data_IF_532900497557
#
_entry.id   IF_532900497557
#
_cell.length_a   1.000
_cell.length_b   1.000
_cell.length_c   1.000
_cell.angle_alpha   90.00
_cell.angle_beta   90.00
_cell.angle_gamma   90.00
#
_symmetry.space_group_name_H-M   'P 1'
#
loop_
_entity.id
_entity.type
_entity.pdbx_description
1 polymer ?
#
# COMPACT_ATOMS: atom_id res chain seq x y z
N UNK A 1 -54.45 46.70 -49.22
CA UNK A 1 -55.00 46.24 -48.18
C UNK A 1 -53.17 44.80 -47.57
N UNK A 2 -52.76 45.67 -47.03
CA UNK A 2 -51.32 45.34 -47.00
C UNK A 2 -51.16 44.06 -45.72
N UNK A 3 -50.67 42.88 -45.86
CA UNK A 3 -50.84 41.92 -44.64
C UNK A 3 -49.23 42.03 -43.95
N UNK A 4 -49.00 42.45 -42.88
CA UNK A 4 -47.79 42.18 -42.06
C UNK A 4 -47.59 41.02 -41.61
N UNK A 5 -46.70 40.13 -41.82
CA UNK A 5 -46.20 39.08 -41.26
C UNK A 5 -45.33 38.79 -40.11
N UNK A 6 -46.19 39.21 -39.19
CA UNK A 6 -44.85 38.75 -37.85
C UNK A 6 -44.24 37.40 -37.28
N UNK A 7 -43.03 37.53 -37.70
CA UNK A 7 -42.11 36.92 -37.16
C UNK A 7 -41.98 36.17 -35.99
N UNK A 8 -42.33 35.64 -35.14
CA UNK A 8 -41.61 35.11 -33.65
C UNK A 8 -40.60 34.64 -33.23
N UNK A 9 -39.73 35.53 -33.17
CA UNK A 9 -38.14 34.45 -33.36
C UNK A 9 -38.03 33.81 -32.16
N UNK A 10 -37.80 32.31 -31.73
CA UNK A 10 -37.13 31.50 -30.91
C UNK A 10 -36.29 31.46 -30.00
N UNK A 11 -36.49 32.60 -29.37
CA UNK A 11 -34.89 32.34 -28.68
C UNK A 11 -34.37 31.17 -27.76
N UNK A 12 -33.69 30.69 -28.33
CA UNK A 12 -32.72 29.23 -27.55
C UNK A 12 -31.62 29.48 -26.67
N UNK A 13 -31.75 29.42 -25.29
CA UNK A 13 -30.92 30.46 -24.51
C UNK A 13 -30.25 28.87 -24.61
N UNK A 14 -28.99 28.73 -24.23
CA UNK A 14 -28.18 27.48 -24.05
C UNK A 14 -27.90 26.98 -22.66
N UNK A 15 -28.40 26.19 -21.79
CA UNK A 15 -28.07 25.77 -21.00
C UNK A 15 -26.62 25.60 -20.29
N UNK A 16 -26.20 26.07 -19.15
CA UNK A 16 -24.98 25.78 -18.79
C UNK A 16 -24.97 24.61 -18.13
N UNK A 17 -24.19 23.32 -18.52
CA UNK A 17 -24.19 22.20 -18.19
C UNK A 17 -22.94 22.48 -17.01
N UNK A 18 -22.89 22.81 -15.81
CA UNK A 18 -22.17 23.13 -14.73
C UNK A 18 -21.72 21.60 -13.79
N UNK A 19 -20.67 21.43 -14.54
CA UNK A 19 -19.73 19.86 -14.19
C UNK A 19 -19.12 20.01 -12.73
N UNK A 20 -20.28 19.85 -11.68
CA UNK A 20 -20.00 19.61 -10.23
C UNK A 20 -18.67 18.35 -10.32
N UNK A 21 -17.72 18.90 -10.43
CA UNK A 21 -16.65 18.24 -9.80
C UNK A 21 -16.65 17.63 -8.32
N UNK A 22 -16.91 15.98 -7.97
CA UNK A 22 -16.36 15.86 -6.79
C UNK A 22 -14.79 16.56 -5.84
N UNK A 23 -14.82 16.69 -4.62
CA UNK A 23 -14.02 16.95 -4.44
C UNK A 23 -12.89 16.20 -4.02
N UNK A 24 -11.68 15.78 -4.81
CA UNK A 24 -10.68 15.35 -4.65
C UNK A 24 -10.63 14.84 -3.27
N UNK A 25 -10.82 13.27 -2.81
CA UNK A 25 -10.67 12.62 -1.16
C UNK A 25 -9.00 13.15 -0.92
N UNK A 26 -9.03 13.18 0.29
CA UNK A 26 -7.97 13.89 0.89
C UNK A 26 -6.23 12.26 1.21
N UNK A 27 -6.96 11.25 1.09
CA UNK A 27 -6.38 10.06 0.13
C UNK A 27 -5.46 9.91 -0.89
N UNK A 28 -6.17 10.28 -1.77
CA UNK A 28 -5.73 10.62 -3.61
C UNK A 28 -4.78 11.76 -3.45
N UNK A 29 -4.73 13.08 -2.78
CA UNK A 29 -3.56 13.66 -2.85
C UNK A 29 -2.44 13.02 -2.55
N UNK A 30 -2.22 12.26 -1.57
CA UNK A 30 -1.34 11.58 -0.56
C UNK A 30 -0.76 10.85 -1.32
N UNK A 31 -1.52 10.05 -2.23
CA UNK A 31 -0.63 8.73 -3.15
C UNK A 31 -0.11 9.37 -4.89
N UNK A 32 -0.48 10.79 -4.90
CA UNK A 32 -0.26 11.46 -6.22
C UNK A 32 1.18 11.66 -6.99
N UNK A 33 2.09 11.40 -5.80
CA UNK A 33 3.34 11.19 -6.14
C UNK A 33 4.39 9.89 -6.25
N UNK A 34 3.10 9.03 -6.27
CA UNK A 34 3.80 7.67 -6.34
C UNK A 34 3.71 7.26 -7.61
N UNK A 35 4.14 7.83 -8.66
CA UNK A 35 4.09 7.46 -10.08
C UNK A 35 4.44 5.86 -10.53
N UNK A 36 3.89 5.28 -11.36
CA UNK A 36 4.10 3.68 -11.77
C UNK A 36 4.74 3.15 -10.39
N UNK A 37 4.72 3.17 -9.03
CA UNK A 37 5.04 2.50 -7.99
C UNK A 37 4.25 1.43 -7.55
N UNK A 38 5.30 0.37 -7.91
CA UNK A 38 4.30 -1.00 -6.56
C UNK A 38 4.55 -0.52 -5.12
N UNK A 39 3.88 -0.85 -4.31
CA UNK A 39 3.55 -0.74 -2.70
C UNK A 39 3.19 -2.07 -2.45
N UNK A 40 4.34 -3.07 -1.75
CA UNK A 40 4.26 -4.05 -1.20
C UNK A 40 4.22 -3.86 0.46
N UNK A 41 3.30 -4.46 1.30
CA UNK A 41 2.97 -4.11 2.60
C UNK A 41 2.90 -5.90 3.00
N UNK A 42 3.51 -5.94 3.65
CA UNK A 42 3.88 -7.48 4.99
C UNK A 42 3.22 -6.62 6.47
N UNK A 43 2.76 -7.97 7.10
CA UNK A 43 2.78 -7.62 8.56
C UNK A 43 4.21 -8.29 9.19
N UNK A 44 4.45 -7.54 10.52
CA UNK A 44 5.83 -7.71 10.67
C UNK A 44 5.79 -9.34 10.96
N UNK A 45 6.54 -10.12 11.00
CA UNK A 45 6.79 -12.01 11.12
C UNK A 45 6.56 -12.22 12.56
N UNK A 46 6.52 -13.17 13.12
CA UNK A 46 5.50 -14.28 14.22
C UNK A 46 6.42 -13.41 15.42
N UNK A 47 5.54 -13.11 16.20
CA UNK A 47 5.73 -12.68 17.77
C UNK A 47 6.15 -13.75 19.01
N UNK A 48 7.10 -13.97 19.72
CA UNK A 48 7.08 -14.55 20.52
C UNK A 48 5.84 -14.21 21.27
N UNK A 49 5.84 -15.32 23.31
CA UNK A 49 4.92 -14.65 23.90
C UNK A 49 5.34 -13.75 24.87
N UNK A 50 6.52 -13.65 24.49
CA UNK A 50 7.54 -12.40 25.81
C UNK A 50 8.51 -11.79 24.77
N UNK A 51 8.53 -10.50 24.99
CA UNK A 51 9.62 -10.05 24.18
C UNK A 51 9.13 -9.14 23.20
N UNK A 52 10.43 -8.44 22.61
CA UNK A 52 10.49 -7.45 21.19
C UNK A 52 10.32 -7.88 19.69
N UNK A 53 11.35 -9.17 20.38
CA UNK A 53 11.73 -9.79 18.87
C UNK A 53 11.01 -10.72 18.17
N UNK A 54 11.40 -11.12 17.23
CA UNK A 54 10.85 -12.42 16.37
C UNK A 54 10.73 -14.04 17.31
N UNK A 55 9.42 -14.63 17.33
CA UNK A 55 10.07 -16.23 17.18
C UNK A 55 10.52 -16.75 16.68
N UNK A 56 10.97 -18.31 16.70
CA UNK A 56 11.84 -18.82 15.69
C UNK A 56 10.93 -19.21 14.61
N UNK A 57 9.70 -19.40 14.50
CA UNK A 57 9.00 -19.09 13.18
C UNK A 57 9.15 -17.82 12.47
N UNK A 58 9.04 -16.75 13.43
CA UNK A 58 9.32 -15.20 12.86
C UNK A 58 10.62 -15.01 12.05
N UNK A 59 11.68 -15.61 12.64
CA UNK A 59 13.23 -15.66 12.27
C UNK A 59 13.06 -16.00 10.85
N UNK A 60 12.46 -17.83 10.99
CA UNK A 60 12.41 -18.36 10.04
C UNK A 60 11.83 -17.79 8.52
N UNK A 61 10.19 -16.77 8.67
CA UNK A 61 9.96 -15.84 7.75
C UNK A 61 10.37 -15.33 7.15
N UNK A 62 11.57 -14.14 8.31
CA UNK A 62 12.27 -13.28 8.16
C UNK A 62 13.31 -13.75 6.92
N UNK A 63 13.71 -14.76 6.99
CA UNK A 63 15.39 -15.30 6.29
C UNK A 63 14.15 -16.28 4.82
N UNK A 64 12.85 -16.39 4.73
CA UNK A 64 12.74 -16.34 3.42
C UNK A 64 12.27 -15.49 2.85
N UNK A 65 11.84 -14.15 3.25
CA UNK A 65 11.27 -13.01 2.92
C UNK A 65 12.87 -12.61 1.95
N UNK A 66 14.08 -13.03 2.40
CA UNK A 66 14.87 -12.39 1.92
C UNK A 66 15.42 -13.24 0.50
N UNK A 67 14.68 -14.26 0.12
CA UNK A 67 14.84 -15.03 -1.18
C UNK A 67 13.22 -14.67 -1.76
N UNK A 68 12.27 -14.41 -1.09
CA UNK A 68 11.22 -14.56 -2.08
C UNK A 68 11.05 -13.12 -2.53
N UNK A 69 11.60 -11.87 -1.70
CA UNK A 69 11.47 -10.53 -2.67
C UNK A 69 13.05 -10.67 -3.37
N UNK A 70 13.14 -11.51 -3.52
CA UNK A 70 14.89 -11.43 -4.40
C UNK A 70 14.69 -12.15 -5.87
N UNK A 71 13.94 -11.91 -6.77
CA UNK A 71 13.30 -11.41 -6.80
C UNK A 71 11.80 -11.99 -6.39
N UNK A 72 10.91 -10.80 -6.05
CA UNK A 72 9.58 -11.31 -6.15
C UNK A 72 8.73 -11.49 -7.76
N UNK A 73 8.04 -12.58 -7.97
CA UNK A 73 7.50 -12.95 -8.97
C UNK A 73 5.99 -12.59 -9.63
N UNK A 74 5.60 -11.71 -9.45
CA UNK A 74 4.13 -11.26 -9.90
C UNK A 74 3.88 -11.03 -11.16
N UNK A 75 2.52 -11.74 -11.37
CA UNK A 75 1.98 -11.35 -12.81
C UNK A 75 3.24 -11.02 -13.98
N UNK A 76 3.55 -12.38 -14.04
CA UNK A 76 4.81 -12.03 -15.07
C UNK A 76 6.00 -11.29 -14.80
N UNK A 77 5.95 -10.74 -14.05
CA UNK A 77 7.25 -9.52 -13.39
C UNK A 77 8.20 -9.57 -12.42
N UNK A 78 9.30 -9.63 -12.45
CA UNK A 78 10.15 -9.58 -11.53
C UNK A 78 10.07 -8.58 -10.72
N UNK A 79 10.20 -8.44 -9.46
CA UNK A 79 9.56 -6.93 -8.41
C UNK A 79 10.66 -7.13 -7.82
N UNK A 80 12.04 -6.64 -7.50
CA UNK A 80 12.47 -6.17 -6.13
C UNK A 80 12.44 -4.74 -5.97
N UNK A 81 12.80 -4.90 -4.26
CA UNK A 81 12.37 -3.91 -3.39
C UNK A 81 14.01 -3.16 -3.87
N UNK A 82 13.18 -1.81 -4.16
CA UNK A 82 14.58 -0.71 -4.03
C UNK A 82 14.83 0.35 -2.87
N UNK A 83 13.25 -0.13 -2.15
CA UNK A 83 13.21 0.81 -0.66
C UNK A 83 12.67 -0.31 0.42
N UNK A 84 12.74 -0.52 1.31
CA UNK A 84 12.67 -0.93 2.83
C UNK A 84 12.58 0.27 4.11
N UNK A 85 10.64 -0.33 4.43
CA UNK A 85 10.59 0.49 5.37
C UNK A 85 9.74 -0.57 6.67
N UNK A 86 10.39 0.06 7.70
CA UNK A 86 9.57 -0.60 8.67
C UNK A 86 9.02 0.53 9.56
N UNK A 87 7.94 0.46 10.56
CA UNK A 87 7.75 1.09 11.53
C UNK A 87 8.86 1.64 12.85
N UNK A 88 9.19 2.55 13.22
CA UNK A 88 9.78 2.81 14.42
C UNK A 88 9.87 1.86 15.49
N UNK A 89 10.91 1.15 16.06
CA UNK A 89 11.37 0.58 17.15
C UNK A 89 10.41 1.20 18.65
N UNK A 90 9.45 0.37 19.09
CA UNK A 90 8.93 0.78 20.11
C UNK A 90 9.81 -0.03 21.41
N UNK A 91 9.02 0.52 22.94
CA UNK A 91 9.48 -0.15 24.10
C UNK A 91 8.70 -1.80 24.10
N UNK A 92 8.01 -2.27 23.31
CA UNK A 92 7.55 -3.54 22.81
C UNK A 92 7.75 -3.98 21.79
N UNK A 93 8.09 -3.47 20.56
CA UNK A 93 8.15 -4.02 19.36
C UNK A 93 9.53 -3.73 18.63
N UNK A 94 10.56 -5.03 18.10
CA UNK A 94 11.27 -4.29 16.95
C UNK A 94 11.21 -5.42 15.48
N UNK A 95 9.69 -6.15 15.50
CA UNK A 95 9.72 -7.14 14.60
C UNK A 95 9.65 -6.09 13.50
N UNK A 96 8.55 -5.64 13.29
CA UNK A 96 9.07 -4.73 11.54
C UNK A 96 9.95 -5.19 11.35
N UNK A 97 11.28 -3.92 11.87
CA UNK A 97 12.41 -3.96 11.39
C UNK A 97 13.32 -5.32 11.31
N UNK A 98 13.31 -6.31 12.38
CA UNK A 98 14.20 -7.69 12.36
C UNK A 98 13.25 -8.33 11.32
N UNK A 99 12.03 -8.50 10.80
CA UNK A 99 11.28 -9.07 9.66
C UNK A 99 12.22 -8.81 7.97
N UNK A 100 12.50 -7.38 8.44
CA UNK A 100 13.22 -6.98 6.73
C UNK A 100 14.37 -7.09 6.93
N UNK A 101 15.20 -7.64 8.06
CA UNK A 101 16.73 -7.32 8.33
C UNK A 101 17.61 -8.40 7.36
N UNK A 102 17.18 -9.55 7.39
CA UNK A 102 17.85 -10.73 6.03
C UNK A 102 17.58 -10.22 4.81
N UNK A 103 16.65 -10.02 4.47
CA UNK A 103 16.36 -9.26 2.48
C UNK A 103 17.26 -7.69 2.94
N UNK A 104 17.23 -6.94 4.17
CA UNK A 104 18.07 -6.09 3.91
C UNK A 104 19.84 -5.87 3.98
N UNK A 105 20.29 -6.47 4.16
CA UNK A 105 21.72 -7.65 4.09
C UNK A 105 21.68 -7.83 3.09
N UNK A 106 20.83 -8.66 2.78
CA UNK A 106 20.76 -9.80 0.61
C UNK A 106 20.58 -8.49 -0.02
N UNK A 107 20.01 -7.49 -0.02
CA UNK A 107 19.91 -6.35 -1.37
C UNK A 107 20.89 -5.80 -0.87
N UNK A 108 21.18 -5.26 0.32
CA UNK A 108 22.62 -3.82 0.18
C UNK A 108 21.25 -2.74 0.58
N UNK A 109 20.39 -3.01 1.22
CA UNK A 109 19.32 -1.50 1.03
C UNK A 109 18.73 -1.16 2.40
N UNK A 110 19.93 -0.15 3.38
CA UNK A 110 18.71 0.25 4.23
C UNK A 110 17.56 0.24 4.70
N UNK A 111 17.00 -0.44 6.52
CA UNK A 111 15.88 -0.34 6.68
C UNK A 111 15.21 1.22 7.02
N UNK A 112 14.43 1.56 6.53
CA UNK A 112 14.04 3.32 7.03
C UNK A 112 12.69 3.17 8.04
N UNK A 113 12.96 3.43 9.26
CA UNK A 113 12.04 3.64 10.76
C UNK A 113 11.81 5.03 10.80
N UNK A 114 11.40 6.03 9.94
CA UNK A 114 10.76 7.17 9.94
C UNK A 114 9.87 7.42 10.99
N UNK A 115 9.39 6.62 11.14
CA UNK A 115 7.55 7.07 11.64
C UNK A 115 7.12 5.92 12.67
N UNK A 116 6.07 6.07 13.64
CA UNK A 116 5.63 5.39 14.58
C UNK A 116 4.43 4.37 13.64
N UNK A 117 4.05 3.47 14.30
CA UNK A 117 2.75 2.61 14.19
C UNK A 117 1.53 3.42 13.33
N UNK A 118 1.44 4.16 14.40
CA UNK A 118 -0.31 5.18 14.37
C UNK A 118 0.28 5.89 13.19
N UNK A 119 1.31 6.61 12.81
CA UNK A 119 1.88 7.79 11.71
C UNK A 119 1.63 7.47 10.16
N UNK A 120 1.14 6.35 9.80
CA UNK A 120 0.39 5.95 8.69
C UNK A 120 0.22 7.16 7.25
N UNK A 121 -0.34 7.83 7.80
CA UNK A 121 -0.63 9.28 7.36
C UNK A 121 1.05 10.43 6.77
N UNK A 122 1.78 10.48 7.66
CA UNK A 122 2.76 10.66 7.75
C UNK A 122 4.05 10.30 6.49
N UNK A 123 3.47 8.99 6.47
CA UNK A 123 4.37 7.80 5.96
C UNK A 123 3.70 8.28 4.53
N UNK A 124 2.76 7.73 4.03
CA UNK A 124 1.97 8.24 2.55
C UNK A 124 2.42 9.29 2.06
N UNK A 125 2.34 10.09 2.75
CA UNK A 125 2.98 11.62 2.32
C UNK A 125 4.01 11.88 1.95
N UNK A 126 5.16 11.60 2.71
CA UNK A 126 6.82 11.10 2.47
C UNK A 126 6.84 10.76 1.41
N UNK A 127 6.05 9.46 1.00
CA UNK A 127 6.52 9.04 -0.08
C UNK A 127 5.64 9.63 -1.32
N UNK A 128 4.66 10.16 -1.24
CA UNK A 128 4.49 10.77 -2.21
C UNK A 128 4.99 11.94 -2.59
N UNK A 129 6.18 12.32 -1.71
CA UNK A 129 7.01 13.44 -1.88
C UNK A 129 8.25 13.56 -2.18
N UNK A 130 8.81 12.39 -2.24
CA UNK A 130 10.33 12.39 -2.36
C UNK A 130 10.88 10.73 -2.73
N UNK A 131 9.36 9.88 -2.67
CA UNK A 131 10.02 8.62 -3.33
C UNK A 131 10.54 8.86 -4.90
N UNK A 132 11.79 7.71 -5.26
CA UNK A 132 12.31 7.81 -5.90
C UNK A 132 11.97 5.85 -6.40
N UNK A 133 11.96 5.04 -5.92
CA UNK A 133 11.56 3.65 -5.76
C UNK A 133 10.62 3.28 -6.60
N UNK A 134 11.00 1.90 -7.73
CA UNK A 134 9.71 1.46 -8.52
C UNK A 134 9.10 0.70 -7.66
N UNK A 135 9.72 0.38 -6.52
CA UNK A 135 9.17 -1.04 -5.85
C UNK A 135 9.60 -0.75 -4.55
N UNK A 136 8.54 -0.71 -3.62
CA UNK A 136 9.02 -0.28 -1.75
C UNK A 136 7.98 -1.52 -1.33
N UNK A 137 8.78 -1.84 -0.02
CA UNK A 137 8.32 -2.73 0.61
C UNK A 137 8.38 -2.35 1.91
N UNK A 138 7.31 -2.01 2.62
CA UNK A 138 6.60 -1.93 4.18
C UNK A 138 6.59 -2.94 4.82
N UNK A 139 7.17 -3.16 6.20
CA UNK A 139 6.65 -4.14 7.45
C UNK A 139 5.91 -2.86 8.09
N UNK A 140 4.94 -3.81 8.58
CA UNK A 140 4.01 -3.38 9.64
C UNK A 140 3.51 -3.56 10.79
N UNK A 141 2.46 -3.67 11.71
CA UNK A 141 1.88 -3.76 12.75
C UNK A 141 0.37 -4.09 12.21
N UNK A 142 -0.45 -5.30 12.19
CA UNK A 142 -1.66 -5.83 11.43
C UNK A 142 -2.33 -4.88 11.92
N UNK A 143 -2.24 -4.23 13.13
CA UNK A 143 -3.17 -3.06 13.74
C UNK A 143 -3.34 -1.83 13.03
N UNK A 144 -2.55 -1.68 12.48
CA UNK A 144 -2.50 -0.32 11.53
C UNK A 144 -2.04 -0.65 9.94
N UNK A 145 -2.22 -2.03 9.49
CA UNK A 145 -1.97 -2.41 8.03
C UNK A 145 -3.48 -1.60 7.28
N UNK A 146 -4.41 -1.65 7.98
CA UNK A 146 -5.77 -1.46 7.09
C UNK A 146 -5.70 0.20 6.80
N UNK A 147 -5.52 0.89 8.25
CA UNK A 147 -5.41 2.48 7.96
C UNK A 147 -4.07 2.73 6.75
N UNK A 148 -3.06 1.90 6.75
CA UNK A 148 -2.07 2.04 5.86
C UNK A 148 -2.65 2.03 4.59
N UNK A 149 -3.51 1.05 4.28
CA UNK A 149 -4.14 0.75 2.60
C UNK A 149 -4.83 1.88 2.69
N UNK A 150 -5.77 2.20 3.59
CA UNK A 150 -6.88 3.37 3.42
C UNK A 150 -6.13 4.92 3.25
N UNK A 151 -4.80 5.05 3.74
CA UNK A 151 -4.18 5.97 3.38
C UNK A 151 -3.58 6.03 2.15
N UNK A 152 -3.12 4.96 1.24
CA UNK A 152 -3.09 4.63 0.31
C UNK A 152 -3.92 4.89 -0.84
N UNK A 153 -4.99 5.40 -0.18
CA UNK A 153 -6.60 5.46 -1.13
C UNK A 153 -7.09 3.80 -1.15
N UNK A 154 -6.64 2.51 -1.01
CA UNK A 154 -7.29 1.33 -0.99
C UNK A 154 -8.48 1.52 -0.27
N UNK A 155 -8.90 0.24 -0.36
CA UNK A 155 -9.85 -0.45 0.33
C UNK A 155 -9.55 -1.79 1.15
N UNK A 156 -9.19 -1.73 2.45
CA UNK A 156 -8.57 -3.38 3.22
C UNK A 156 -9.38 -4.03 3.28
N UNK A 157 -10.65 -4.03 3.19
CA UNK A 157 -11.76 -4.92 3.39
C UNK A 157 -11.92 -5.93 2.05
N UNK A 158 -11.90 -4.79 1.09
CA UNK A 158 -12.01 -5.39 -0.16
C UNK A 158 -10.91 -6.02 -0.98
N UNK A 159 -9.97 -5.84 -0.23
CA UNK A 159 -8.33 -6.28 -0.87
C UNK A 159 -8.08 -7.84 0.19
N UNK A 160 -8.78 -7.39 1.18
CA UNK A 160 -8.50 -9.15 2.29
C UNK A 160 -9.42 -9.71 2.87
N UNK A 161 -11.31 -9.47 2.15
CA UNK A 161 -12.30 -9.58 2.57
C UNK A 161 -12.61 -9.62 4.39
N UNK A 162 -11.66 -8.99 4.72
CA UNK A 162 -11.74 -9.07 6.06
C UNK A 162 -12.18 -7.63 6.53
N UNK A 163 -12.60 -7.44 7.97
CA UNK A 163 -12.89 -6.55 8.48
C UNK A 163 -11.64 -5.29 9.36
N UNK A 164 -10.36 -6.42 9.64
CA UNK A 164 -9.15 -6.39 9.94
C UNK A 164 -8.09 -7.21 9.68
N UNK A 165 -7.19 -7.03 9.82
CA UNK A 165 -5.99 -7.65 9.11
C UNK A 165 -6.27 -8.75 10.71
N UNK A 166 -6.50 -10.07 10.60
CA UNK A 166 -6.35 -11.09 11.43
C UNK A 166 -5.43 -10.93 12.19
N UNK A 167 -5.42 -11.56 13.75
CA UNK A 167 -3.98 -11.37 14.95
C UNK A 167 -3.09 -12.70 14.80
N UNK A 168 -3.16 -13.36 14.11
CA UNK A 168 -2.57 -14.85 13.73
C UNK A 168 -2.44 -15.18 12.29
N UNK A 169 -2.59 -13.95 10.99
CA UNK A 169 -2.38 -14.14 10.06
C UNK A 169 -1.34 -13.76 10.02
N UNK A 170 -0.15 -14.24 9.71
CA UNK A 170 1.20 -13.88 9.13
C UNK A 170 1.53 -13.78 7.34
N UNK A 171 1.09 -14.56 6.78
CA UNK A 171 1.53 -14.73 5.25
C UNK A 171 0.97 -13.78 4.20
N UNK A 172 0.41 -12.87 4.79
CA UNK A 172 -0.79 -12.06 3.50
C UNK A 172 0.85 -10.57 3.31
N UNK A 173 0.93 -11.09 1.45
CA UNK A 173 1.48 -9.60 1.03
C UNK A 173 0.24 -8.82 0.72
N UNK A 174 0.48 -7.60 0.83
CA UNK A 174 -1.12 -6.64 0.11
C UNK A 174 -0.08 -5.98 -1.15
N UNK A 175 -0.26 -6.00 -2.43
CA UNK A 175 0.17 -5.24 -3.54
C UNK A 175 -0.86 -4.23 -3.87
N UNK A 176 0.06 -2.80 -3.37
CA UNK A 176 -0.91 -1.72 -4.28
C UNK A 176 0.11 -1.20 -5.59
N UNK A 177 -1.16 -0.68 -6.56
CA UNK A 177 -0.03 -0.72 -8.11
C UNK A 177 -0.50 0.96 -8.54
N UNK A 178 0.40 1.85 -8.39
CA UNK A 178 0.04 2.57 -8.84
C UNK A 178 0.23 3.29 -10.72
N UNK A 179 -0.75 3.97 -11.02
CA UNK A 179 -0.13 3.90 -12.60
C UNK A 179 0.79 5.73 -13.07
N UNK A 180 1.27 5.99 -14.08
CA UNK A 180 1.76 6.76 -14.35
C UNK A 180 1.34 8.34 -14.00
N UNK A 181 0.07 8.44 -13.46
CA UNK A 181 -0.75 9.54 -13.08
C UNK A 181 -0.74 9.63 -11.25
N UNK A 182 0.04 8.55 -10.40
CA UNK A 182 -0.18 8.15 -9.43
C UNK A 182 -1.55 7.85 -9.07
N UNK A 183 -2.55 7.44 -9.78
CA UNK A 183 -3.59 6.71 -8.94
C UNK A 183 -3.78 5.77 -8.67
N UNK A 184 -3.73 5.51 -8.06
CA UNK A 184 -4.12 3.40 -7.19
C UNK A 184 -5.11 2.90 -8.78
N UNK A 185 -4.38 1.94 -9.23
CA UNK A 185 -4.99 0.60 -10.14
C UNK A 185 -5.79 -0.82 -9.51
N UNK A 186 -7.07 -0.54 -8.64
CA UNK A 186 -7.61 -1.21 -7.69
C UNK A 186 -7.19 -2.44 -8.45
N UNK A 187 -7.99 -2.45 -10.03
CA UNK A 187 -7.64 -3.73 -10.32
C UNK A 187 -6.70 -4.65 -10.78
N UNK A 188 -5.19 -4.19 -10.32
CA UNK A 188 -4.01 -4.58 -10.52
C UNK A 188 -3.27 -4.31 -8.97
N UNK A 189 -4.44 -3.94 -7.85
CA UNK A 189 -3.68 -4.47 -6.35
C UNK A 189 -4.42 -5.54 -5.95
N UNK A 190 -4.11 -6.41 -4.92
CA UNK A 190 -4.38 -7.47 -4.57
C UNK A 190 -3.74 -8.08 -3.32
N UNK A 191 -4.41 -8.78 -2.54
CA UNK A 191 -3.75 -9.91 -1.26
C UNK A 191 -3.45 -10.88 -2.63
N UNK A 192 -2.28 -11.08 -1.96
CA UNK A 192 -0.97 -12.84 -2.04
C UNK A 192 -0.95 -13.47 -1.09
N UNK A 193 -1.72 -14.28 -0.82
CA UNK A 193 -1.55 -15.45 -0.03
C UNK A 193 0.04 -15.94 0.00
N UNK A 194 0.68 -15.97 1.09
CA UNK A 194 2.07 -16.44 0.89
C UNK A 194 2.22 -17.70 1.51
N UNK A 195 2.80 -18.98 0.81
CA UNK A 195 3.27 -20.02 0.94
C UNK A 195 4.71 -20.33 1.26
N UNK A 196 5.40 -20.00 2.36
CA UNK A 196 6.74 -19.65 2.80
C UNK A 196 7.30 -20.51 3.70
N UNK A 197 6.55 -21.29 4.44
CA UNK A 197 6.91 -22.09 5.61
C UNK A 197 5.72 -23.56 5.66
N UNK A 198 5.99 -24.34 6.12
CA UNK A 198 4.73 -25.12 6.59
C UNK A 198 3.97 -24.76 7.55
N UNK A 199 2.36 -25.03 6.80
CA UNK A 199 1.58 -24.81 7.28
C UNK A 199 1.15 -23.42 6.67
N UNK A 200 1.32 -22.59 6.13
CA UNK A 200 0.98 -21.33 5.13
C UNK A 200 -0.15 -21.86 4.29
N UNK A 201 -1.33 -21.37 4.70
CA UNK A 201 -2.22 -21.71 3.66
C UNK A 201 -2.95 -22.93 4.03
N UNK A 202 -3.38 -23.77 5.25
CA UNK A 202 -4.00 -24.69 5.78
C UNK A 202 -5.50 -23.71 5.84
#
# INVERSE_FOLDING_TARGET
MMLRKLLLGLAVLPALVTSTQAPANQSDKAAQGLKNVTVLIVRHAEKPDQGTGLSPRGEQRAEAYAHYFNPLQLGGKNLVPQRLIATSDSKSSARPRLTLTPLSQRLHIPIEQPYADEEVDKLVKSLGKKNQASVVLIAWHHGHIDNLIEAFGGDGQALTGQKSWPEDVYNWLIVLRFDDQGQLVESHSQKVQEHLLPGDGS
#
